data_IF_247117948491
#
_entry.id   IF_247117948491
#
_cell.length_a   1.000
_cell.length_b   1.000
_cell.length_c   1.000
_cell.angle_alpha   90.00
_cell.angle_beta   90.00
_cell.angle_gamma   90.00
#
_symmetry.space_group_name_H-M   'P 1'
#
loop_
_entity.id
_entity.type
_entity.pdbx_description
1 polymer ?
#
# COMPACT_ATOMS: atom_id res chain seq x y z
N UNK A 1 -9.85 -21.46 12.36
CA UNK A 1 -9.68 -19.70 12.60
C UNK A 1 -9.74 -18.95 11.61
N UNK A 2 -8.91 -19.23 10.58
CA UNK A 2 -8.77 -18.18 9.37
C UNK A 2 -10.23 -18.10 8.71
N UNK A 3 -11.11 -19.15 8.61
CA UNK A 3 -12.78 -19.00 8.06
C UNK A 3 -13.59 -17.69 8.67
N UNK A 4 -13.14 -17.68 10.03
CA UNK A 4 -13.94 -16.52 11.09
C UNK A 4 -13.23 -15.12 10.21
N UNK A 5 -12.38 -14.89 10.09
CA UNK A 5 -11.80 -13.52 9.54
C UNK A 5 -12.70 -13.64 7.45
N UNK A 6 -12.30 -14.48 7.29
CA UNK A 6 -12.87 -15.10 5.68
C UNK A 6 -14.32 -14.42 5.46
N UNK A 7 -14.99 -14.68 6.77
CA UNK A 7 -16.44 -14.41 6.60
C UNK A 7 -17.00 -13.66 7.23
N UNK A 8 -16.29 -12.32 7.67
CA UNK A 8 -16.00 -10.95 8.40
C UNK A 8 -17.26 -10.38 7.53
N UNK A 9 -16.62 -10.35 6.06
CA UNK A 9 -17.59 -9.66 5.18
C UNK A 9 -18.03 -10.52 3.57
N UNK A 10 -19.06 -10.18 3.46
CA UNK A 10 -19.19 -11.26 2.35
C UNK A 10 -19.14 -10.03 1.11
N UNK A 11 -18.47 -9.88 0.29
CA UNK A 11 -18.23 -9.76 -1.18
C UNK A 11 -18.91 -9.20 -1.45
N UNK A 12 -20.45 -9.95 -2.19
CA UNK A 12 -21.27 -10.31 -2.74
C UNK A 12 -22.80 -9.43 -2.18
N UNK A 13 -22.74 -8.74 -0.99
CA UNK A 13 -23.74 -8.29 -0.77
C UNK A 13 -24.13 -7.21 -1.70
N UNK A 14 -25.63 -7.27 -1.46
CA UNK A 14 -26.46 -5.96 -2.26
C UNK A 14 -25.88 -4.70 -2.46
N UNK A 15 -25.91 -4.03 -3.51
CA UNK A 15 -25.16 -2.34 -3.34
C UNK A 15 -26.38 -1.90 -4.53
N UNK A 16 -26.11 -0.28 -4.13
CA UNK A 16 -27.14 0.30 -4.99
C UNK A 16 -26.78 0.41 -7.02
N UNK A 17 -26.93 -0.12 -7.98
CA UNK A 17 -26.28 -0.21 -8.89
C UNK A 17 -26.67 0.91 -9.57
N UNK A 18 -25.27 1.60 -9.96
CA UNK A 18 -25.00 2.84 -10.48
C UNK A 18 -23.81 2.71 -12.11
N UNK A 19 -24.75 3.14 -13.01
CA UNK A 19 -23.83 3.07 -14.15
C UNK A 19 -23.00 4.09 -14.40
N UNK A 20 -22.69 5.16 -13.24
CA UNK A 20 -21.61 6.31 -13.27
C UNK A 20 -21.27 6.36 -11.92
N UNK A 21 -20.25 5.54 -12.04
CA UNK A 21 -19.45 5.18 -10.66
C UNK A 21 -18.66 6.78 -10.53
N UNK A 22 -18.39 7.13 -9.15
CA UNK A 22 -17.46 8.68 -8.83
C UNK A 22 -16.73 8.86 -9.96
N UNK A 23 -16.05 9.73 -10.07
CA UNK A 23 -14.68 9.96 -11.54
C UNK A 23 -12.94 10.48 -10.94
N UNK A 24 -13.77 11.03 -9.21
CA UNK A 24 -12.29 10.59 -8.18
C UNK A 24 -12.24 9.67 -7.62
N UNK A 25 -10.90 9.55 -7.17
CA UNK A 25 -10.67 8.03 -6.63
C UNK A 25 -10.94 8.13 -4.94
N UNK A 26 -10.51 8.63 -4.38
CA UNK A 26 -11.11 8.61 -3.11
C UNK A 26 -12.69 8.43 -3.04
N UNK A 27 -13.67 8.99 -3.21
CA UNK A 27 -15.35 8.88 -3.33
C UNK A 27 -15.26 7.63 -3.93
N UNK A 28 -14.37 7.07 -5.45
CA UNK A 28 -14.67 5.72 -5.99
C UNK A 28 -14.20 4.51 -4.89
N UNK A 29 -13.28 4.52 -3.97
CA UNK A 29 -12.65 3.42 -3.52
C UNK A 29 -13.68 3.61 -2.25
N UNK A 30 -14.21 4.65 -1.74
CA UNK A 30 -15.23 4.77 -0.59
C UNK A 30 -16.30 4.51 -0.66
N UNK A 31 -17.01 4.19 -2.12
CA UNK A 31 -18.50 3.67 -2.07
C UNK A 31 -18.38 2.15 -2.30
N UNK A 32 -17.34 1.89 -2.89
CA UNK A 32 -16.71 0.30 -2.62
C UNK A 32 -16.72 -0.18 -1.74
N UNK A 33 -15.84 0.19 -0.75
CA UNK A 33 -15.29 -0.09 0.33
C UNK A 33 -16.41 -0.02 1.92
N UNK A 34 -17.76 0.46 1.07
CA UNK A 34 -18.95 0.79 2.61
C UNK A 34 -19.25 -0.75 3.10
N UNK A 35 -19.02 -2.03 2.47
CA UNK A 35 -19.20 -2.93 3.49
C UNK A 35 -18.46 -3.47 4.68
N UNK A 36 -17.19 -2.99 4.05
CA UNK A 36 -16.01 -2.72 5.33
C UNK A 36 -15.75 -2.14 5.98
N UNK A 37 -16.76 -0.93 6.35
CA UNK A 37 -16.63 0.04 7.76
C UNK A 37 -16.41 -0.35 8.93
N UNK A 38 -17.30 -1.70 9.14
CA UNK A 38 -16.90 -2.09 10.56
C UNK A 38 -15.35 -2.70 11.00
N UNK A 39 -15.16 -3.81 9.47
CA UNK A 39 -13.76 -4.36 9.69
C UNK A 39 -12.61 -3.42 9.63
N UNK A 40 -12.85 -2.15 9.15
CA UNK A 40 -11.48 -1.28 9.11
C UNK A 40 -11.47 -0.32 10.30
N UNK A 41 -12.75 -0.34 10.61
CA UNK A 41 -12.65 1.05 11.94
C UNK A 41 -11.92 -0.32 13.18
N UNK A 42 -11.79 -1.52 13.52
CA UNK A 42 -11.02 -2.42 14.01
C UNK A 42 -9.73 -2.35 13.56
N UNK A 43 -9.29 -2.87 12.34
CA UNK A 43 -8.35 -2.45 11.78
C UNK A 43 -7.73 -1.45 12.07
N UNK A 44 -8.06 -0.18 12.23
CA UNK A 44 -7.56 1.31 12.25
C UNK A 44 -7.03 1.14 13.78
N UNK A 45 -8.10 0.70 14.70
CA UNK A 45 -7.44 0.75 15.94
C UNK A 45 -6.50 -0.10 16.62
N UNK A 46 -6.78 -1.49 15.44
CA UNK A 46 -5.58 -2.46 16.17
C UNK A 46 -4.03 -2.27 15.78
N UNK A 47 -4.30 -1.39 14.27
CA UNK A 47 -3.09 -1.11 14.10
C UNK A 47 -2.50 0.44 14.50
N UNK A 48 -3.36 1.11 15.68
CA UNK A 48 -2.93 2.16 16.40
C UNK A 48 -2.60 1.33 17.49
N UNK A 49 -2.68 0.50 18.02
CA UNK A 49 -2.56 -0.58 19.48
C UNK A 49 -0.96 -1.01 19.46
N UNK A 50 -1.16 -1.19 18.17
CA UNK A 50 0.45 -2.23 17.62
C UNK A 50 1.42 -0.85 17.43
N UNK A 51 1.04 -0.28 16.55
CA UNK A 51 2.26 1.01 16.77
C UNK A 51 2.41 1.82 17.69
N UNK A 52 1.23 2.33 19.06
CA UNK A 52 1.59 2.50 20.22
C UNK A 52 2.90 1.39 21.15
N UNK A 53 2.68 -0.12 20.87
CA UNK A 53 3.20 -0.49 21.45
C UNK A 53 4.52 -0.36 21.10
N UNK A 54 4.61 -0.30 19.63
CA UNK A 54 6.06 -0.72 19.21
C UNK A 54 6.72 1.06 19.34
N UNK A 55 6.31 2.17 19.84
CA UNK A 55 7.17 3.75 20.50
C UNK A 55 7.30 2.97 21.89
N UNK A 56 6.42 2.26 22.36
CA UNK A 56 6.39 2.32 24.21
C UNK A 56 7.71 1.68 24.05
N UNK A 57 8.12 0.18 23.18
CA UNK A 57 9.16 -0.73 23.11
C UNK A 57 10.48 0.51 23.02
N UNK A 58 10.28 1.44 22.15
CA UNK A 58 11.91 2.45 22.25
C UNK A 58 11.83 3.09 23.70
N UNK A 59 10.98 3.79 23.72
CA UNK A 59 11.13 4.46 25.23
C UNK A 59 11.37 3.36 26.29
N UNK A 60 11.41 2.38 26.55
CA UNK A 60 11.75 1.41 27.77
C UNK A 60 13.27 0.79 26.90
N UNK A 61 13.59 0.68 25.95
CA UNK A 61 14.81 0.54 25.78
C UNK A 61 15.80 1.69 26.58
N UNK A 62 14.92 2.59 26.52
CA UNK A 62 16.00 3.42 27.26
C UNK A 62 15.70 3.24 28.96
N UNK A 63 14.72 3.23 29.37
CA UNK A 63 14.41 2.62 30.58
C UNK A 63 15.66 1.56 31.45
N UNK A 64 15.62 0.36 30.18
CA UNK A 64 16.62 -0.54 30.37
C UNK A 64 18.24 -0.41 30.77
N UNK A 65 18.24 0.85 30.01
CA UNK A 65 19.82 1.40 30.01
C UNK A 65 20.05 2.24 31.33
N UNK A 66 19.04 2.66 31.97
CA UNK A 66 19.15 3.68 32.98
C UNK A 66 19.23 2.30 34.21
N UNK A 67 17.99 1.23 34.13
CA UNK A 67 17.88 0.45 35.26
C UNK A 67 19.37 -0.44 35.75
N UNK A 68 19.88 -0.65 34.04
CA UNK A 68 21.00 -1.15 34.45
C UNK A 68 22.52 -0.38 34.94
N UNK A 69 21.82 0.98 34.62
CA UNK A 69 23.05 1.90 34.97
C UNK A 69 23.44 2.14 37.18
N UNK A 70 22.25 1.88 37.69
CA UNK A 70 22.40 1.52 38.79
C UNK A 70 22.15 0.81 40.01
N UNK A 71 22.92 -0.01 39.37
CA UNK A 71 23.72 -0.60 40.15
C UNK A 71 24.44 -2.44 40.25
N UNK A 72 24.35 -3.36 41.44
CA UNK A 72 25.49 -4.51 40.88
C UNK A 72 24.04 -5.44 39.96
N UNK A 73 24.16 -6.45 39.35
CA UNK A 73 22.75 -7.24 38.66
C UNK A 73 22.41 -7.78 39.77
N UNK A 74 22.72 -8.51 41.03
CA UNK A 74 22.00 -8.89 41.83
C UNK A 74 21.15 -7.81 42.68
N UNK A 75 21.43 -6.32 42.59
CA UNK A 75 20.51 -5.88 43.27
C UNK A 75 19.26 -5.09 42.50
N UNK A 76 19.67 -5.27 40.77
CA UNK A 76 18.75 -4.79 40.09
C UNK A 76 17.76 -6.13 39.87
N UNK A 77 18.29 -7.03 40.17
CA UNK A 77 17.26 -8.53 39.45
C UNK A 77 16.25 -8.71 41.08
N UNK A 78 16.69 -8.16 42.21
CA UNK A 78 15.69 -7.86 43.47
C UNK A 78 15.14 -6.86 43.60
N UNK A 79 15.29 -5.57 42.69
CA UNK A 79 14.12 -4.30 42.79
C UNK A 79 13.54 -4.06 41.46
N UNK A 80 13.96 -5.07 40.59
CA UNK A 80 13.22 -5.05 39.08
C UNK A 80 12.67 -5.77 38.43
N UNK A 81 12.94 -7.13 38.89
CA UNK A 81 12.97 -8.89 38.52
C UNK A 81 11.50 -8.74 37.76
N UNK A 82 10.15 -8.81 38.98
CA UNK A 82 9.25 -8.65 38.15
C UNK A 82 8.96 -7.72 37.36
N UNK A 83 9.76 -5.77 36.96
CA UNK A 83 9.42 -5.60 35.80
C UNK A 83 9.76 -6.00 34.82
N UNK A 84 11.07 -6.51 34.78
CA UNK A 84 11.13 -7.20 33.39
C UNK A 84 11.15 -8.52 32.97
N UNK A 85 10.53 -9.34 34.33
CA UNK A 85 9.70 -10.32 33.68
C UNK A 85 8.24 -10.35 33.00
N UNK A 86 7.73 -9.40 33.47
CA UNK A 86 6.39 -8.73 32.58
C UNK A 86 6.64 -8.19 31.38
N UNK A 87 7.54 -7.47 30.99
CA UNK A 87 7.94 -6.78 29.90
C UNK A 87 8.24 -8.10 29.24
N UNK A 88 9.26 -8.96 29.26
CA UNK A 88 9.49 -10.21 28.65
C UNK A 88 8.49 -11.15 28.26
N UNK A 89 7.26 -11.18 29.06
CA UNK A 89 6.56 -11.76 29.07
C UNK A 89 5.49 -11.11 27.64
N UNK A 90 5.16 -9.74 28.35
CA UNK A 90 4.56 -8.54 26.94
C UNK A 90 5.13 -9.11 25.65
N UNK A 91 6.78 -9.24 25.56
CA UNK A 91 7.30 -9.17 24.34
C UNK A 91 6.84 -10.51 23.56
N UNK A 92 7.08 -11.20 24.35
CA UNK A 92 7.07 -13.09 23.62
C UNK A 92 5.58 -13.73 23.50
N UNK A 93 4.55 -12.81 24.04
CA UNK A 93 3.13 -13.09 24.11
C UNK A 93 2.35 -12.65 23.76
N UNK A 94 1.80 -11.06 24.38
CA UNK A 94 0.82 -10.05 23.92
C UNK A 94 1.66 -9.54 22.84
N UNK A 95 2.76 -9.37 22.18
CA UNK A 95 3.21 -8.19 21.37
C UNK A 95 2.73 -9.51 19.69
N UNK A 96 3.01 -10.57 19.81
CA UNK A 96 2.74 -11.43 19.03
C UNK A 96 0.94 -11.76 18.19
N UNK A 97 0.87 -11.48 19.46
CA UNK A 97 -0.62 -12.12 19.49
C UNK A 97 -2.13 -10.53 19.15
N UNK A 98 -1.14 -9.10 19.61
CA UNK A 98 -1.59 -8.06 19.01
C UNK A 98 -1.16 -8.39 17.18
N UNK A 99 0.04 -8.28 16.78
CA UNK A 99 0.77 -8.11 15.49
C UNK A 99 -0.26 -9.14 14.64
N UNK A 100 -0.23 -10.69 15.29
CA UNK A 100 -1.00 -11.53 14.89
C UNK A 100 -2.36 -11.10 14.37
N UNK A 101 -2.98 -10.61 15.34
CA UNK A 101 -4.41 -10.33 15.33
C UNK A 101 -4.66 -9.19 13.67
N UNK A 102 -3.71 -8.23 13.50
CA UNK A 102 -4.05 -7.27 12.85
C UNK A 102 -3.43 -7.47 11.60
N UNK A 103 -2.18 -8.41 11.45
CA UNK A 103 -2.19 -9.38 10.39
C UNK A 103 -3.47 -9.94 9.71
N UNK A 104 -3.57 -10.58 11.05
CA UNK A 104 -5.23 -11.37 10.44
C UNK A 104 -6.38 -10.90 10.13
N UNK A 105 -6.24 -9.65 10.15
CA UNK A 105 -7.60 -9.10 9.78
C UNK A 105 -7.25 -8.67 8.08
N UNK A 106 -6.09 -7.94 8.27
CA UNK A 106 -5.43 -7.63 7.03
C UNK A 106 -5.36 -8.21 5.91
N UNK A 107 -4.70 -9.51 6.14
CA UNK A 107 -4.15 -10.61 5.15
C UNK A 107 -5.64 -11.47 4.87
N UNK A 108 -6.57 -11.83 5.86
CA UNK A 108 -7.35 -12.76 5.72
C UNK A 108 -8.69 -12.19 5.33
N UNK A 109 -8.90 -10.94 6.42
CA UNK A 109 -10.72 -10.07 6.35
C UNK A 109 -10.80 -9.33 5.33
N UNK A 110 -10.03 -8.21 4.81
CA UNK A 110 -9.44 -7.42 4.02
C UNK A 110 -8.92 -7.62 2.54
N UNK A 111 -7.67 -7.68 2.20
CA UNK A 111 -7.59 -8.21 1.06
C UNK A 111 -7.76 -9.25 0.40
N UNK A 112 -8.39 -10.66 0.64
CA UNK A 112 -9.35 -11.44 -0.17
C UNK A 112 -10.70 -10.81 -0.56
N UNK A 113 -11.03 -10.47 0.32
CA UNK A 113 -12.78 -10.35 0.10
C UNK A 113 -13.13 -8.70 -0.07
N UNK A 114 -11.95 -7.67 -0.17
CA UNK A 114 -12.13 -6.57 -1.02
C UNK A 114 -11.41 -6.94 -2.34
N UNK A 115 -10.73 -7.34 -3.03
CA UNK A 115 -10.12 -7.91 -4.13
C UNK A 115 -11.46 -9.07 -5.12
N UNK A 116 -12.17 -9.43 -3.88
CA UNK A 116 -13.33 -10.60 -4.74
C UNK A 116 -14.62 -8.91 -4.58
N UNK A 117 -14.55 -8.22 -3.62
CA UNK A 117 -15.67 -7.41 -4.07
C UNK A 117 -15.59 -6.45 -5.25
N UNK A 118 -14.45 -5.72 -5.59
CA UNK A 118 -13.57 -4.55 -6.48
C UNK A 118 -14.18 -5.71 -7.78
N UNK A 119 -13.52 -6.95 -7.76
CA UNK A 119 -13.57 -7.82 -9.49
C UNK A 119 -15.24 -8.24 -9.37
N UNK A 120 -15.92 -8.85 -8.30
CA UNK A 120 -17.46 -8.67 -8.34
C UNK A 120 -18.21 -7.29 -9.01
N UNK A 121 -17.98 -6.03 -8.84
CA UNK A 121 -19.12 -5.34 -9.08
C UNK A 121 -18.53 -4.58 -10.25
N UNK A 122 -17.45 -4.62 -10.63
CA UNK A 122 -16.38 -3.98 -11.95
C UNK A 122 -17.05 -5.31 -12.93
N UNK A 123 -16.99 -6.31 -12.57
CA UNK A 123 -17.48 -7.21 -13.93
C UNK A 123 -19.01 -7.00 -14.07
N UNK A 124 -19.97 -7.11 -12.63
CA UNK A 124 -21.42 -6.60 -13.16
C UNK A 124 -21.30 -5.23 -13.68
N UNK A 125 -20.32 -4.46 -13.54
CA UNK A 125 -20.87 -3.03 -14.07
C UNK A 125 -20.42 -3.22 -15.60
N UNK A 126 -19.38 -3.94 -16.15
CA UNK A 126 -19.17 -4.07 -17.50
C UNK A 126 -20.15 -5.19 -17.87
N UNK A 127 -21.05 -5.68 -17.95
CA UNK A 127 -21.73 -6.92 -18.54
C UNK A 127 -23.08 -6.29 -19.05
N UNK A 128 -23.40 -4.85 -18.38
CA UNK A 128 -24.31 -3.63 -18.17
C UNK A 128 -24.33 -3.15 -19.36
N UNK A 129 -23.39 -2.90 -19.78
CA UNK A 129 -22.54 -1.82 -20.75
C UNK A 129 -23.09 -2.47 -22.33
N UNK A 130 -23.87 -1.42 -23.35
CA UNK A 130 -24.47 -2.07 -24.26
C UNK A 130 -23.11 -2.64 -25.61
N UNK A 131 -23.78 -3.39 -26.85
CA UNK A 131 -22.80 -3.70 -27.42
C UNK A 131 -21.79 -3.34 -28.29
N UNK A 132 -22.25 -2.06 -28.28
CA UNK A 132 -21.43 -1.33 -29.07
C UNK A 132 -20.75 -0.36 -28.21
N UNK A 133 -20.63 -0.82 -26.71
CA UNK A 133 -19.29 -0.34 -26.14
C UNK A 133 -18.04 -1.64 -26.16
N UNK A 134 -18.57 -2.80 -26.33
CA UNK A 134 -17.43 -3.85 -26.14
C UNK A 134 -16.85 -4.18 -28.43
N UNK A 135 -18.01 -2.95 -29.10
CA UNK A 135 -17.15 -3.34 -30.40
C UNK A 135 -15.89 -2.31 -30.66
N UNK A 136 -15.55 -1.22 -29.68
CA UNK A 136 -15.09 0.45 -29.58
C UNK A 136 -13.74 -0.46 -28.77
N UNK A 137 -13.85 -1.70 -27.78
CA UNK A 137 -12.41 -1.94 -26.93
C UNK A 137 -12.35 -3.05 -27.03
N UNK A 138 -10.97 -3.49 -26.77
CA UNK A 138 -10.51 -4.93 -27.10
C UNK A 138 -10.89 -5.66 -25.52
N UNK A 139 -11.23 -7.23 -26.23
CA UNK A 139 -12.01 -7.41 -25.07
C UNK A 139 -10.73 -7.65 -24.15
N UNK A 140 -9.31 -7.96 -24.21
CA UNK A 140 -8.25 -8.40 -23.55
C UNK A 140 -8.18 -6.90 -22.81
N UNK A 141 -8.59 -5.99 -23.28
CA UNK A 141 -7.80 -4.74 -22.55
C UNK A 141 -9.06 -4.72 -21.23
N UNK A 142 -10.39 -4.75 -21.64
CA UNK A 142 -11.37 -4.94 -20.41
C UNK A 142 -11.16 -6.11 -19.22
N UNK A 143 -10.53 -7.21 -20.06
CA UNK A 143 -10.22 -8.27 -18.50
C UNK A 143 -8.93 -7.83 -18.33
N UNK A 144 -7.78 -7.04 -18.28
CA UNK A 144 -7.30 -6.65 -18.03
C UNK A 144 -7.57 -5.33 -16.93
N UNK A 145 -8.05 -4.64 -17.36
CA UNK A 145 -8.65 -4.08 -16.23
C UNK A 145 -9.57 -4.27 -14.98
N UNK A 146 -10.55 -5.54 -15.36
CA UNK A 146 -11.00 -5.74 -14.50
C UNK A 146 -10.26 -6.77 -13.24
N UNK A 147 -9.04 -7.15 -13.67
CA UNK A 147 -7.94 -8.12 -13.01
C UNK A 147 -7.29 -7.27 -12.34
N UNK A 148 -6.71 -6.47 -12.95
CA UNK A 148 -5.22 -5.64 -11.72
C UNK A 148 -6.35 -4.49 -10.78
N UNK A 149 -7.23 -4.05 -11.29
CA UNK A 149 -7.61 -3.01 -10.43
C UNK A 149 -7.87 -3.68 -8.78
N UNK A 150 -8.71 -4.95 -9.14
CA UNK A 150 -8.83 -5.17 -7.32
C UNK A 150 -7.35 -4.90 -6.70
N UNK A 151 -6.04 -5.64 -7.19
CA UNK A 151 -4.94 -5.95 -7.09
C UNK A 151 -4.55 -4.56 -6.26
N UNK A 152 -4.54 -3.09 -7.27
CA UNK A 152 -3.97 -2.13 -6.98
C UNK A 152 -4.87 -1.46 -5.98
N UNK A 153 -6.66 -1.61 -5.74
CA UNK A 153 -7.14 -1.29 -4.72
C UNK A 153 -7.14 -1.69 -3.41
N UNK A 154 -6.74 -3.17 -3.14
CA UNK A 154 -5.95 -3.75 -2.47
C UNK A 154 -4.73 -3.48 -1.62
N UNK A 155 -3.94 -3.37 -2.30
CA UNK A 155 -2.73 -2.77 -1.84
C UNK A 155 -2.88 -1.43 -1.26
N UNK A 156 -3.35 -0.68 -1.96
CA UNK A 156 -3.64 1.14 -1.54
C UNK A 156 -4.29 0.80 0.04
N UNK A 157 -5.15 -0.21 0.41
CA UNK A 157 -5.48 -0.20 1.53
C UNK A 157 -4.97 -0.55 2.25
N UNK A 158 -4.03 -1.62 2.34
CA UNK A 158 -3.25 -2.39 2.78
C UNK A 158 -2.32 -1.10 3.33
N UNK A 159 -1.52 -0.35 2.30
CA UNK A 159 -0.04 0.87 2.47
C UNK A 159 -1.18 1.43 3.97
N UNK A 160 -2.14 2.08 3.39
CA UNK A 160 -2.77 2.35 4.77
C UNK A 160 -3.11 2.00 5.97
N UNK A 161 -3.27 1.22 6.38
CA UNK A 161 -3.47 0.65 7.26
C UNK A 161 -2.17 0.02 8.08
N UNK A 162 -1.35 -0.57 7.55
CA UNK A 162 0.46 -1.16 7.40
C UNK A 162 0.88 0.10 7.56
N UNK A 163 1.78 0.69 6.31
CA UNK A 163 2.68 1.13 6.22
C UNK A 163 2.73 3.19 7.00
N UNK A 164 1.11 3.62 6.44
CA UNK A 164 0.89 4.95 6.55
C UNK A 164 0.78 4.66 8.43
N UNK A 165 0.34 4.04 8.86
CA UNK A 165 0.10 3.84 10.36
C UNK A 165 1.54 3.30 11.57
N UNK A 166 2.28 2.77 10.74
CA UNK A 166 3.96 2.70 11.14
C UNK A 166 4.28 4.29 11.19
N UNK A 167 4.19 4.79 9.71
CA UNK A 167 5.02 5.72 9.51
C UNK A 167 4.57 7.19 10.47
N UNK A 168 3.68 7.30 11.01
CA UNK A 168 2.97 8.10 11.73
C UNK A 168 3.16 7.93 12.99
N UNK A 169 3.11 6.37 13.75
CA UNK A 169 3.53 6.37 14.94
C UNK A 169 4.91 6.33 14.96
N UNK A 170 6.27 6.25 14.09
CA UNK A 170 7.31 6.75 14.35
C UNK A 170 7.81 8.04 14.56
N UNK A 171 6.72 8.36 13.86
CA UNK A 171 7.05 10.22 13.54
C UNK A 171 6.58 10.85 14.70
N UNK A 172 5.90 10.42 15.50
CA UNK A 172 5.30 10.57 16.66
C UNK A 172 5.76 10.44 17.96
N UNK A 173 6.30 9.45 17.83
CA UNK A 173 7.54 8.26 19.26
C UNK A 173 8.44 8.95 19.12
N UNK A 174 9.22 9.15 17.87
CA UNK A 174 10.54 10.08 17.74
C UNK A 174 10.48 11.61 18.37
N UNK A 175 9.09 11.84 17.63
CA UNK A 175 9.08 13.39 18.32
C UNK A 175 9.01 13.32 19.71
N UNK A 176 8.45 12.71 20.35
CA UNK A 176 8.19 12.86 22.13
C UNK A 176 9.52 12.09 22.69
N UNK A 177 10.30 11.50 21.63
CA UNK A 177 11.38 11.05 22.64
C UNK A 177 12.80 11.73 22.17
N UNK A 178 12.57 12.80 21.25
CA UNK A 178 13.58 14.10 21.04
C UNK A 178 13.03 14.94 22.19
N UNK A 179 11.61 15.18 22.03
CA UNK A 179 11.23 16.36 23.41
C UNK A 179 11.58 16.11 24.68
N UNK A 180 11.58 14.83 24.71
CA UNK A 180 12.30 14.08 26.27
C UNK A 180 13.77 14.70 26.75
N UNK A 181 14.33 14.28 25.33
CA UNK A 181 15.87 14.48 25.17
C UNK A 181 15.93 16.03 25.12
N UNK A 182 15.64 16.96 24.39
CA UNK A 182 15.86 18.75 24.38
C UNK A 182 15.03 18.59 23.49
N UNK A 183 14.14 19.81 23.38
CA UNK A 183 13.34 20.55 22.85
C UNK A 183 13.89 20.75 20.98
N UNK A 184 14.99 21.51 21.09
CA UNK A 184 15.90 21.58 20.43
C UNK A 184 16.05 20.85 19.33
N UNK A 185 16.54 19.69 19.53
CA UNK A 185 16.43 18.46 18.85
C UNK A 185 14.98 17.95 17.37
N UNK A 186 13.90 18.49 18.01
CA UNK A 186 13.09 18.28 17.64
C UNK A 186 12.83 19.36 16.36
N UNK A 187 13.47 20.18 16.11
CA UNK A 187 13.12 21.17 15.19
C UNK A 187 13.91 20.80 13.79
N UNK A 188 14.92 20.48 13.56
CA UNK A 188 15.41 19.07 12.31
C UNK A 188 14.60 18.39 12.33
N UNK A 189 14.21 17.85 13.08
CA UNK A 189 13.00 16.35 12.42
C UNK A 189 11.88 17.17 12.19
N UNK A 190 11.41 18.00 12.77
CA UNK A 190 9.98 18.95 11.88
C UNK A 190 10.54 19.00 10.94
N UNK A 191 11.74 19.90 10.55
CA UNK A 191 11.89 20.29 9.39
C UNK A 191 12.46 19.33 8.37
N UNK A 192 12.65 18.82 8.74
CA UNK A 192 12.69 17.32 7.52
C UNK A 192 11.36 16.58 7.45
N UNK A 193 10.52 16.69 7.68
CA UNK A 193 9.20 15.89 7.75
C UNK A 193 8.57 17.14 7.01
N UNK A 194 8.94 18.43 7.38
CA UNK A 194 8.32 19.37 5.98
C UNK A 194 8.97 19.07 4.73
N UNK A 195 10.15 19.12 4.61
CA UNK A 195 10.67 18.73 3.54
C UNK A 195 10.69 17.55 2.68
N UNK A 196 10.24 16.28 3.60
CA UNK A 196 9.57 15.13 3.22
C UNK A 196 8.14 15.13 2.78
N UNK A 197 7.23 15.98 3.52
CA UNK A 197 5.58 16.48 2.94
C UNK A 197 5.93 16.89 1.45
N UNK A 198 6.97 18.40 1.33
CA UNK A 198 7.18 18.68 -0.31
C UNK A 198 7.54 18.05 -1.00
N UNK A 199 8.49 16.98 -1.17
CA UNK A 199 8.78 15.06 -2.16
C UNK A 199 7.81 14.58 -2.07
N UNK A 200 7.49 14.27 -1.43
CA UNK A 200 6.11 13.55 -0.92
C UNK A 200 4.90 14.27 -2.32
N UNK A 201 5.08 15.79 -2.04
CA UNK A 201 3.28 16.26 -3.00
C UNK A 201 3.97 16.40 -4.52
N UNK A 202 5.70 16.49 -4.68
CA UNK A 202 6.07 16.77 -5.77
C UNK A 202 6.22 15.49 -6.50
N UNK A 203 6.73 14.82 -6.22
CA UNK A 203 6.26 13.08 -6.17
C UNK A 203 5.34 12.65 -6.46
N UNK A 204 3.90 13.16 -6.04
CA UNK A 204 2.57 12.53 -6.03
C UNK A 204 2.08 13.69 -7.46
N UNK A 205 2.50 14.22 -7.67
CA UNK A 205 2.13 15.25 -8.45
C UNK A 205 2.66 14.86 -10.05
N UNK A 206 3.68 14.18 -10.58
CA UNK A 206 4.33 14.10 -11.25
C UNK A 206 4.58 12.46 -12.00
N UNK A 207 4.01 11.48 -10.51
CA UNK A 207 4.17 10.10 -10.57
C UNK A 207 3.20 9.37 -10.99
N UNK A 208 1.78 10.22 -10.78
CA UNK A 208 0.53 9.51 -11.04
C UNK A 208 0.49 9.81 -12.79
N UNK A 209 0.15 10.92 -13.18
CA UNK A 209 0.24 11.00 -14.75
C UNK A 209 1.39 10.43 -15.51
N UNK A 210 2.40 9.90 -14.87
CA UNK A 210 3.48 9.07 -15.61
C UNK A 210 2.70 7.70 -15.55
N UNK A 211 2.77 7.28 -14.21
CA UNK A 211 2.25 5.58 -14.21
C UNK A 211 0.95 5.16 -14.58
N UNK A 212 -0.28 6.40 -15.23
CA UNK A 212 -1.29 6.32 -15.91
C UNK A 212 -0.81 5.78 -17.00
N UNK A 213 0.24 7.04 -18.25
CA UNK A 213 0.43 6.56 -19.39
C UNK A 213 1.68 5.23 -19.58
N UNK A 214 1.88 5.01 -18.56
CA UNK A 214 2.48 3.66 -18.33
C UNK A 214 1.72 2.38 -18.49
N UNK A 215 0.39 2.72 -17.38
CA UNK A 215 -0.92 1.46 -17.81
C UNK A 215 -1.31 1.67 -18.84
N UNK A 216 -1.86 2.89 -19.13
CA UNK A 216 -2.18 2.51 -20.40
C UNK A 216 -1.47 1.92 -21.78
N UNK A 217 0.25 2.44 -21.98
CA UNK A 217 0.61 1.90 -23.00
C UNK A 217 1.09 0.26 -22.84
N UNK A 218 1.30 -0.32 -21.27
CA UNK A 218 1.23 -1.70 -21.05
C UNK A 218 -0.10 -2.61 -21.85
N UNK A 219 -1.66 -1.82 -21.59
CA UNK A 219 -2.86 -2.23 -21.97
C UNK A 219 -2.73 -2.67 -23.25
N UNK A 220 -2.62 -1.08 -23.92
CA UNK A 220 -2.50 -1.62 -25.78
C UNK A 220 -1.42 -2.35 -25.90
N UNK A 221 0.07 -2.82 -25.77
CA UNK A 221 0.50 -3.81 -25.54
C UNK A 221 -0.19 -5.10 -25.29
N UNK A 222 -0.60 -5.16 -24.30
CA UNK A 222 -1.85 -6.58 -24.32
C UNK A 222 -2.38 -6.95 -25.12
N UNK A 223 -3.33 -5.86 -25.28
CA UNK A 223 -4.56 -5.84 -26.40
C UNK A 223 -3.64 -5.98 -27.89
N UNK A 224 -2.72 -5.70 -28.28
CA UNK A 224 -2.34 -5.92 -29.64
C UNK A 224 -2.14 -7.86 -29.40
N UNK A 225 -0.87 -8.34 -28.07
CA UNK A 225 -0.45 -9.38 -28.03
C UNK A 225 -1.66 -10.45 -27.92
N UNK A 226 -3.01 -10.11 -27.22
CA UNK A 226 -4.10 -10.84 -27.06
C UNK A 226 -4.76 -11.14 -28.50
N UNK A 227 -4.78 -9.88 -29.33
CA UNK A 227 -5.07 -10.04 -30.72
C UNK A 227 -4.28 -10.55 -31.80
N UNK A 228 -2.97 -10.78 -32.07
CA UNK A 228 -2.37 -11.14 -32.47
C UNK A 228 -2.26 -12.83 -32.69
N UNK A 229 -2.23 -13.04 -31.34
CA UNK A 229 -2.75 -15.15 -30.96
C UNK A 229 -4.42 -15.40 -30.64
N UNK A 230 -5.01 -14.22 -31.05
CA UNK A 230 -6.55 -14.57 -31.38
C UNK A 230 -6.69 -15.15 -32.70
N UNK A 231 -6.01 -14.22 -33.60
CA UNK A 231 -5.93 -14.27 -35.05
C UNK A 231 -4.57 -14.55 -35.76
N UNK A 232 -4.16 -15.70 -34.88
CA UNK A 232 -2.79 -16.27 -35.56
C UNK A 232 -3.02 -17.07 -36.88
N UNK A 233 -4.48 -17.56 -36.62
CA UNK A 233 -3.91 -18.26 -38.72
C UNK A 233 -4.25 -17.14 -39.83
N UNK A 234 -4.93 -16.16 -39.37
CA UNK A 234 -5.26 -15.20 -40.23
C UNK A 234 -3.32 -14.45 -40.33
N UNK A 235 -2.51 -14.06 -39.28
CA UNK A 235 -0.96 -13.81 -39.03
C UNK A 235 -0.59 -14.56 -39.84
N UNK A 236 -0.54 -16.09 -40.41
CA UNK A 236 0.28 -17.05 -40.10
C UNK A 236 0.29 -17.10 -42.14
N UNK A 237 -1.19 -16.69 -42.47
CA UNK A 237 -1.39 -17.09 -43.86
C UNK A 237 -1.67 -15.82 -44.69
N UNK A 238 -1.85 -14.63 -43.70
CA UNK A 238 -1.96 -13.08 -44.64
C UNK A 238 -0.49 -12.19 -44.41
N UNK A 239 -0.34 -11.87 -42.90
CA UNK A 239 0.64 -11.37 -42.74
C UNK A 239 2.32 -11.48 -43.09
N UNK A 240 2.94 -10.48 -43.60
CA UNK A 240 4.09 -10.47 -44.09
C UNK A 240 4.71 -10.35 -42.50
N UNK A 241 5.96 -11.26 -41.60
CA UNK A 241 6.27 -11.66 -40.69
C UNK A 241 6.66 -10.62 -40.27
N UNK A 242 7.47 -9.54 -41.13
CA UNK A 242 8.45 -8.12 -40.39
C UNK A 242 7.37 -6.92 -40.13
N UNK A 243 6.33 -6.96 -40.52
CA UNK A 243 5.26 -5.95 -40.33
C UNK A 243 4.53 -6.16 -39.16
N UNK A 244 4.44 -7.51 -39.08
CA UNK A 244 4.34 -8.00 -37.82
C UNK A 244 4.53 -7.22 -36.27
N UNK A 245 5.95 -8.13 -36.77
CA UNK A 245 6.86 -7.68 -35.83
C UNK A 245 7.67 -6.43 -35.58
N UNK A 246 7.34 -5.64 -36.17
CA UNK A 246 7.85 -4.25 -36.42
C UNK A 246 6.90 -3.29 -35.42
N UNK A 247 4.98 -3.66 -35.89
CA UNK A 247 4.07 -3.30 -34.83
C UNK A 247 4.20 -3.80 -33.57
N UNK A 248 4.50 -4.89 -32.97
CA UNK A 248 4.62 -5.65 -31.99
C UNK A 248 5.59 -5.16 -31.46
N UNK A 249 6.74 -4.13 -31.89
CA UNK A 249 8.44 -3.62 -31.29
C UNK A 249 7.97 -2.21 -31.61
N UNK A 250 7.03 -1.42 -31.95
CA UNK A 250 6.35 -0.50 -31.67
C UNK A 250 5.86 -0.19 -30.21
N UNK A 251 4.77 -0.88 -30.11
CA UNK A 251 4.24 -0.79 -28.68
C UNK A 251 4.85 -1.56 -27.30
N UNK A 252 5.80 -1.73 -27.36
CA UNK A 252 6.84 -2.76 -26.65
C UNK A 252 7.77 -1.41 -26.27
N UNK A 253 7.99 -0.68 -27.07
CA UNK A 253 9.39 0.41 -27.17
C UNK A 253 8.68 1.93 -26.37
N UNK A 254 6.92 2.04 -27.07
CA UNK A 254 6.31 3.30 -26.44
C UNK A 254 6.36 2.70 -24.61
N UNK A 255 5.99 1.50 -24.25
CA UNK A 255 5.76 0.82 -22.77
C UNK A 255 7.25 1.41 -22.29
N UNK A 256 8.20 0.73 -22.75
CA UNK A 256 9.06 0.86 -22.03
C UNK A 256 9.70 2.24 -22.11
N UNK A 257 9.73 3.37 -22.53
CA UNK A 257 9.79 4.67 -22.39
C UNK A 257 8.86 5.21 -21.63
N UNK A 258 7.79 4.82 -21.63
CA UNK A 258 6.38 5.85 -20.51
C UNK A 258 6.70 5.15 -19.32
N UNK A 259 7.10 3.95 -19.27
CA UNK A 259 7.71 3.04 -17.56
C UNK A 259 9.11 3.95 -17.66
N UNK A 260 10.22 3.82 -18.21
CA UNK A 260 11.27 4.45 -17.57
C UNK A 260 11.05 5.81 -17.29
N UNK A 261 10.27 6.86 -17.88
CA UNK A 261 9.80 7.92 -17.50
C UNK A 261 9.30 8.19 -16.01
N UNK A 262 8.41 7.13 -15.41
CA UNK A 262 7.99 6.42 -14.31
C UNK A 262 9.16 6.38 -13.26
N UNK A 263 10.37 5.51 -13.55
CA UNK A 263 10.94 4.75 -12.55
C UNK A 263 12.00 5.74 -12.40
N UNK A 264 12.78 6.95 -13.88
CA UNK A 264 13.24 8.08 -13.02
C UNK A 264 12.42 9.66 -12.34
N UNK A 265 11.66 9.24 -11.84
CA UNK A 265 10.94 10.10 -10.68
C UNK A 265 11.18 9.58 -9.50
N UNK A 266 10.73 8.45 -9.73
CA UNK A 266 10.74 7.06 -8.36
C UNK A 266 12.33 7.37 -7.80
N UNK A 267 13.33 7.15 -8.91
CA UNK A 267 14.62 7.24 -8.67
C UNK A 267 14.94 8.58 -7.89
N UNK A 268 14.45 9.47 -8.67
CA UNK A 268 14.90 11.50 -8.27
C UNK A 268 14.25 11.82 -6.76
N UNK A 269 13.12 10.82 -6.35
CA UNK A 269 12.72 10.91 -5.48
C UNK A 269 13.56 10.08 -4.22
N UNK A 270 14.20 8.74 -4.56
CA UNK A 270 15.02 8.08 -3.59
C UNK A 270 16.01 8.77 -3.31
N UNK A 271 17.12 9.00 -4.38
CA UNK A 271 17.91 10.11 -3.79
C UNK A 271 17.35 11.51 -3.58
N UNK A 272 16.77 12.05 -3.64
CA UNK A 272 16.01 13.28 -2.59
C UNK A 272 15.75 12.70 -1.18
N UNK A 273 14.97 11.80 -0.74
CA UNK A 273 14.77 10.83 0.14
C UNK A 273 16.05 10.90 0.94
N UNK A 274 17.53 10.13 0.60
CA UNK A 274 18.33 9.77 1.05
C UNK A 274 19.24 10.83 1.41
N UNK A 275 19.02 11.71 0.77
CA UNK A 275 19.81 13.19 0.93
C UNK A 275 18.96 13.96 1.87
N UNK A 276 17.74 13.91 2.53
CA UNK A 276 16.91 14.47 3.81
C UNK A 276 17.12 13.68 4.54
N UNK A 277 17.52 12.52 4.67
CA UNK A 277 17.73 11.57 5.94
C UNK A 277 19.20 11.35 6.05
N UNK A 278 19.95 12.06 5.29
CA UNK A 278 21.27 11.95 5.65
C UNK A 278 21.68 13.59 6.55
N UNK A 279 21.05 14.48 5.57
CA UNK A 279 20.75 16.43 6.40
C UNK A 279 20.40 15.74 7.91
N UNK A 280 19.39 15.15 8.12
CA UNK A 280 18.28 14.73 9.64
C UNK A 280 19.69 14.10 10.64
N UNK A 281 20.18 12.78 10.14
CA UNK A 281 21.54 12.52 10.47
C UNK A 281 22.60 13.59 11.73
N UNK A 282 23.05 14.23 10.20
CA UNK A 282 23.56 15.66 10.75
C UNK A 282 23.36 16.58 11.63
N UNK A 283 21.87 16.64 11.91
CA UNK A 283 21.15 17.82 12.33
C UNK A 283 20.86 17.50 13.44
N UNK A 284 21.28 16.29 14.13
CA UNK A 284 20.19 16.08 15.30
C UNK A 284 21.86 15.19 15.92
#
# INVERSE_FOLDING_TARGET
MFRYFENLVDPYTAYEEVDRPPTKLFPFLWDYAQPFKGVFAITAVLAIVVAAVEVTLIYYMGRIVDILGTGSPEEVFDLYGTELLAIALFILVIRPLLQGLDVAFLNNAILPNFGALVRWRAHRQVLRQSVGWFENDFAGRIANRIMQTPTSAGDAIFQVFDALTFAIAYLVGATILLLQADARLTLPLLIWFALYLLLVRWTMERVGPASKASSDARSEVTGRVVDSYTNIHSVKMFAHHDREISYAKEAIEKTRRTFGREMQIVTTMDIGLTLLNGFLIVSV
#
